data_IF_141667469781
#
_entry.id   IF_141667469781
#
_cell.length_a   1.000
_cell.length_b   1.000
_cell.length_c   1.000
_cell.angle_alpha   90.00
_cell.angle_beta   90.00
_cell.angle_gamma   90.00
#
_symmetry.space_group_name_H-M   'P 1'
#
loop_
_entity.id
_entity.type
_entity.pdbx_description
1 polymer ?
#
# COMPACT_ATOMS: atom_id res chain seq x y z
N UNK A 1 -17.56 -8.92 -13.64
CA UNK A 1 -17.22 -8.10 -12.47
C UNK A 1 -17.59 -6.76 -12.30
N UNK A 2 -17.50 -6.29 -12.73
CA UNK A 2 -18.15 -4.57 -13.40
C UNK A 2 -19.60 -4.60 -13.62
N UNK A 3 -20.28 -5.91 -14.05
CA UNK A 3 -21.76 -6.07 -14.44
C UNK A 3 -22.59 -6.30 -13.11
N UNK A 4 -22.24 -6.65 -12.07
CA UNK A 4 -22.51 -6.63 -10.97
C UNK A 4 -22.78 -5.73 -9.85
N UNK A 5 -21.97 -4.44 -9.59
CA UNK A 5 -22.28 -3.34 -8.97
C UNK A 5 -21.93 -3.59 -7.36
N UNK A 6 -21.21 -4.50 -7.14
CA UNK A 6 -20.89 -4.83 -6.19
C UNK A 6 -19.48 -3.39 -5.47
N UNK A 7 -19.60 -2.33 -5.79
CA UNK A 7 -18.97 -1.24 -5.30
C UNK A 7 -19.10 -0.95 -3.84
N UNK A 8 -18.18 -1.65 -3.20
CA UNK A 8 -18.06 -1.50 -1.65
C UNK A 8 -17.05 -0.50 -0.98
N UNK A 9 -17.12 1.10 -0.48
CA UNK A 9 -16.48 1.53 -0.26
C UNK A 9 -15.56 0.74 0.73
N UNK A 10 -14.78 0.49 0.41
CA UNK A 10 -13.41 -0.14 1.19
C UNK A 10 -12.64 1.14 2.18
N UNK A 11 -12.82 1.55 3.44
CA UNK A 11 -12.02 2.31 4.25
C UNK A 11 -10.83 1.86 4.55
N UNK A 12 -10.76 0.65 5.04
CA UNK A 12 -9.50 -0.15 5.70
C UNK A 12 -9.73 -1.30 5.34
N UNK A 13 -8.29 -1.92 4.44
CA UNK A 13 -8.42 -3.57 4.13
C UNK A 13 -6.90 -3.68 4.62
N UNK A 14 -6.87 -5.36 4.97
CA UNK A 14 -5.15 -5.47 4.45
C UNK A 14 -5.26 -6.63 3.28
N UNK A 15 -4.13 -5.71 2.65
CA UNK A 15 -3.04 -5.96 1.29
C UNK A 15 -2.58 -7.05 0.99
N UNK A 16 -2.09 -7.95 0.54
CA UNK A 16 -0.74 -8.99 0.25
C UNK A 16 -0.36 -8.79 -1.10
N UNK A 17 1.07 -7.96 -1.15
CA UNK A 17 1.84 -8.11 -2.23
C UNK A 17 2.60 -8.85 -2.63
N UNK A 18 3.31 -9.07 -3.80
CA UNK A 18 5.05 -9.70 -4.01
C UNK A 18 5.53 -8.88 -4.70
N UNK A 19 6.06 -8.09 -4.04
CA UNK A 19 7.03 -7.32 -4.18
C UNK A 19 8.73 -7.94 -4.97
N UNK A 20 8.73 -7.27 -6.44
CA UNK A 20 10.02 -7.95 -6.82
C UNK A 20 11.47 -8.03 -5.48
N UNK A 21 11.68 -7.19 -5.35
CA UNK A 21 12.74 -6.65 -4.44
C UNK A 21 12.80 -7.24 -3.64
N UNK A 22 12.12 -7.33 -2.50
CA UNK A 22 12.11 -7.16 -0.94
C UNK A 22 10.78 -9.00 -0.68
N UNK A 23 10.16 -9.25 -1.50
CA UNK A 23 9.11 -10.36 -1.57
C UNK A 23 7.93 -10.09 -1.11
N UNK A 24 7.42 -10.79 -0.25
CA UNK A 24 6.05 -10.93 0.08
C UNK A 24 5.61 -9.22 1.20
N UNK A 25 4.70 -8.69 1.00
CA UNK A 25 4.13 -7.97 1.68
C UNK A 25 2.46 -8.00 2.28
N UNK A 26 2.65 -7.56 3.36
CA UNK A 26 1.47 -7.77 3.98
C UNK A 26 1.21 -6.33 4.34
N UNK A 27 0.23 -5.17 4.39
CA UNK A 27 0.36 -4.09 4.40
C UNK A 27 -1.42 -3.70 4.72
N UNK A 28 -1.54 -3.41 5.94
CA UNK A 28 -2.74 -2.42 6.25
C UNK A 28 -2.78 -1.09 5.23
N UNK A 29 -4.14 -0.97 4.64
CA UNK A 29 -4.68 -0.30 3.73
C UNK A 29 -5.26 0.90 3.93
N UNK A 30 -5.41 2.11 4.28
CA UNK A 30 -6.36 2.87 4.91
C UNK A 30 -6.69 4.05 3.25
N UNK A 31 -7.89 4.48 3.32
CA UNK A 31 -8.44 5.28 1.99
C UNK A 31 -8.71 6.94 2.85
N UNK A 32 -8.05 7.88 2.70
CA UNK A 32 -8.58 9.07 3.54
C UNK A 32 -9.36 9.79 2.24
N UNK A 33 -10.17 10.18 2.47
CA UNK A 33 -10.99 11.32 1.47
C UNK A 33 -10.94 11.96 1.67
N UNK A 34 -10.07 13.85 0.82
CA UNK A 34 -10.63 15.06 1.04
C UNK A 34 -12.30 15.35 0.50
N UNK A 35 -12.97 16.01 1.36
CA UNK A 35 -14.24 16.35 0.00
C UNK A 35 -14.06 17.21 -0.29
N UNK A 36 -13.03 17.81 0.57
CA UNK A 36 -13.68 19.41 -0.60
C UNK A 36 -12.25 19.41 -1.93
N UNK A 37 -11.65 18.64 -2.38
CA UNK A 37 -10.45 18.42 -3.40
C UNK A 37 -10.62 17.52 -4.26
N UNK A 38 -12.04 16.71 -4.26
CA UNK A 38 -11.52 15.19 -5.20
C UNK A 38 -10.41 14.42 -5.19
N UNK A 39 -9.66 14.70 -4.02
CA UNK A 39 -8.54 13.61 -3.59
C UNK A 39 -8.53 12.64 -2.47
N UNK A 40 -7.76 11.77 -3.04
CA UNK A 40 -8.01 10.67 -2.47
C UNK A 40 -6.16 9.96 -1.82
N UNK A 41 -6.18 10.06 -0.53
CA UNK A 41 -4.50 9.58 -0.38
C UNK A 41 -5.02 7.95 0.26
N UNK A 42 -4.28 7.43 -0.31
CA UNK A 42 -3.56 5.72 0.34
C UNK A 42 -2.85 5.51 1.18
N UNK A 43 -3.27 5.06 2.04
CA UNK A 43 -1.98 4.69 3.27
C UNK A 43 -1.63 3.33 2.94
N UNK A 44 -0.39 2.63 2.97
CA UNK A 44 -0.05 1.22 3.66
C UNK A 44 1.07 1.22 4.60
N UNK A 45 0.82 0.65 5.30
CA UNK A 45 1.36 0.48 6.70
C UNK A 45 1.26 -0.80 6.93
N UNK A 46 2.64 -1.21 7.71
CA UNK A 46 3.33 -2.75 8.41
C UNK A 46 3.11 -2.52 9.22
N UNK A 47 2.41 -3.96 10.12
CA UNK A 47 2.42 -4.03 11.91
C UNK A 47 3.89 -3.95 12.53
N UNK A 48 3.98 -2.77 13.28
CA UNK A 48 5.22 -3.15 13.90
C UNK A 48 5.53 -4.17 14.60
N UNK A 49 6.81 -4.49 14.29
CA UNK A 49 7.24 -5.96 14.68
C UNK A 49 7.23 -7.25 13.70
N UNK A 50 6.57 -7.13 12.68
CA UNK A 50 5.90 -8.07 11.63
C UNK A 50 7.50 -7.92 10.51
N UNK A 51 7.36 -9.58 10.01
CA UNK A 51 8.09 -9.24 8.28
C UNK A 51 8.13 -8.55 7.49
N UNK A 52 7.05 -8.23 7.09
CA UNK A 52 6.14 -7.04 6.20
C UNK A 52 6.94 -5.62 6.83
N UNK A 53 7.36 -5.36 8.15
CA UNK A 53 7.70 -4.16 8.66
C UNK A 53 9.08 -3.86 8.49
N UNK A 54 9.84 -4.85 8.78
CA UNK A 54 11.15 -5.12 8.57
C UNK A 54 11.83 -4.57 6.27
N UNK A 55 10.44 -5.51 5.64
CA UNK A 55 10.63 -5.77 3.90
C UNK A 55 10.15 -4.04 4.03
N UNK A 56 9.53 -3.35 4.36
CA UNK A 56 8.84 -2.01 3.93
C UNK A 56 9.93 -0.74 4.03
N UNK A 57 10.52 -1.43 4.99
CA UNK A 57 11.82 -0.47 5.72
C UNK A 57 12.92 -0.80 4.39
N UNK A 58 13.49 -1.79 4.40
CA UNK A 58 14.52 -2.25 3.04
C UNK A 58 13.30 -1.71 2.04
N UNK A 59 12.37 -1.72 1.70
CA UNK A 59 11.60 -1.17 0.72
C UNK A 59 12.13 0.32 0.85
N UNK A 60 11.98 1.25 1.27
CA UNK A 60 12.21 2.67 1.74
C UNK A 60 13.69 2.77 1.12
N UNK A 61 14.52 2.06 1.10
CA UNK A 61 16.25 2.40 0.69
C UNK A 61 16.65 1.79 -0.62
N UNK A 62 16.06 0.66 -1.25
CA UNK A 62 16.19 0.58 -2.51
C UNK A 62 15.37 0.58 -3.00
N UNK A 63 14.38 1.47 -3.53
CA UNK A 63 13.24 1.81 -4.32
C UNK A 63 13.62 3.31 -4.01
N UNK A 64 14.46 3.80 -3.47
CA UNK A 64 15.15 5.73 -3.60
C UNK A 64 16.09 5.58 -4.72
N UNK A 65 16.64 4.24 -5.11
CA UNK A 65 17.87 3.81 -5.59
C UNK A 65 17.59 3.46 -7.13
N UNK A 66 16.36 3.28 -7.37
CA UNK A 66 15.78 3.01 -8.47
C UNK A 66 14.96 4.58 -9.41
N UNK A 67 14.29 4.86 -8.10
CA UNK A 67 14.03 6.49 -8.21
C UNK A 67 14.87 7.81 -8.50
N UNK A 68 16.14 7.53 -8.19
CA UNK A 68 17.16 8.01 -8.43
C UNK A 68 18.01 7.83 -10.09
N UNK A 69 17.64 6.61 -10.06
CA UNK A 69 18.21 6.30 -11.58
C UNK A 69 18.03 6.51 -13.05
N UNK A 70 16.51 7.66 -12.52
CA UNK A 70 15.88 7.80 -13.86
C UNK A 70 16.55 9.28 -14.56
#
# INVERSE_FOLDING_TARGET
>A
MWDTHHVAVRRADTKRFLHPAVGPLELDCEVLLSPEHDQRLVVYTARPGSESHERLELLRVVGLQDLTRG
#
